data_IF_840173150562
#
_entry.id   IF_840173150562
#
_cell.length_a   1.000
_cell.length_b   1.000
_cell.length_c   1.000
_cell.angle_alpha   90.00
_cell.angle_beta   90.00
_cell.angle_gamma   90.00
#
_symmetry.space_group_name_H-M   'P 1'
#
loop_
_entity.id
_entity.type
_entity.pdbx_description
1 polymer ?
#
# COMPACT_ATOMS: atom_id res chain seq x y z
N UNK A 1 -24.88 -14.34 -5.43
CA UNK A 1 -23.87 -14.29 -4.62
C UNK A 1 -23.13 -15.75 -5.15
N UNK A 2 -22.26 -15.96 -5.63
CA UNK A 2 -21.47 -17.08 -6.03
C UNK A 2 -20.08 -16.97 -5.01
N UNK A 3 -19.74 -18.27 -4.40
CA UNK A 3 -18.87 -18.97 -3.68
C UNK A 3 -17.49 -17.58 -4.08
N UNK A 4 -17.35 -17.38 -5.57
CA UNK A 4 -15.76 -16.55 -5.64
C UNK A 4 -15.91 -15.19 -5.53
N UNK A 5 -17.40 -14.53 -5.70
CA UNK A 5 -17.44 -13.17 -5.18
C UNK A 5 -17.34 -12.93 -3.63
N UNK A 6 -17.95 -13.94 -2.73
CA UNK A 6 -17.97 -14.22 -1.05
C UNK A 6 -16.27 -13.88 -1.19
N UNK A 7 -15.59 -14.78 -1.77
CA UNK A 7 -14.13 -14.46 -1.22
C UNK A 7 -13.64 -13.69 -2.31
N UNK A 8 -13.84 -12.65 -3.07
CA UNK A 8 -13.66 -11.42 -3.14
C UNK A 8 -14.20 -10.08 -2.19
N UNK A 9 -15.37 -10.39 -2.02
CA UNK A 9 -15.77 -9.10 -1.13
C UNK A 9 -15.44 -9.46 0.59
N UNK A 10 -14.80 -10.61 0.79
CA UNK A 10 -14.10 -11.01 2.13
C UNK A 10 -12.56 -10.65 1.79
N UNK A 11 -12.04 -10.33 1.04
CA UNK A 11 -10.88 -9.77 0.97
C UNK A 11 -10.71 -8.67 0.08
N UNK A 12 -11.66 -7.89 -0.09
CA UNK A 12 -12.07 -6.11 0.24
C UNK A 12 -12.31 -5.76 1.54
N UNK A 13 -12.90 -6.32 2.04
CA UNK A 13 -13.85 -6.02 3.44
C UNK A 13 -12.13 -5.98 4.29
N UNK A 14 -11.59 -6.53 4.36
CA UNK A 14 -10.21 -6.70 5.13
C UNK A 14 -9.33 -5.09 4.95
N UNK A 15 -9.60 -4.53 3.42
CA UNK A 15 -8.33 -3.26 2.98
C UNK A 15 -9.42 -2.53 2.76
N UNK A 16 -10.77 -2.39 3.21
CA UNK A 16 -11.80 -1.35 3.53
C UNK A 16 -11.27 -0.30 4.97
N UNK A 17 -10.58 -1.11 5.94
CA UNK A 17 -10.07 -0.22 6.84
C UNK A 17 -8.81 0.15 7.05
N UNK A 18 -7.78 0.32 5.66
CA UNK A 18 -6.88 1.11 5.55
C UNK A 18 -7.58 2.31 4.54
N UNK A 19 -8.66 2.40 3.45
CA UNK A 19 -9.11 3.06 3.12
C UNK A 19 -9.54 3.85 4.05
N UNK A 20 -10.71 3.67 4.68
CA UNK A 20 -11.62 4.48 5.74
C UNK A 20 -10.38 4.97 7.26
N UNK A 21 -9.26 4.64 6.79
CA UNK A 21 -7.78 5.84 7.75
C UNK A 21 -7.93 6.57 6.71
N UNK A 22 -7.09 6.60 5.48
CA UNK A 22 -6.98 7.34 4.04
C UNK A 22 -8.15 8.80 4.33
N UNK A 23 -9.70 8.04 4.61
CA UNK A 23 -10.65 9.09 4.06
C UNK A 23 -10.87 10.20 5.61
N UNK A 24 -10.69 9.11 6.63
CA UNK A 24 -10.49 10.02 8.02
C UNK A 24 -9.79 10.73 7.76
N UNK A 25 -8.54 10.69 7.73
CA UNK A 25 -6.96 11.39 7.58
C UNK A 25 -7.22 12.70 6.51
N UNK A 26 -8.50 12.66 5.68
CA UNK A 26 -8.65 13.74 4.31
C UNK A 26 -9.75 14.33 5.18
N UNK A 27 -10.57 13.77 5.64
CA UNK A 27 -11.85 14.54 6.26
C UNK A 27 -11.15 15.79 7.56
N UNK A 28 -10.55 14.82 8.14
CA UNK A 28 -9.73 15.57 9.51
C UNK A 28 -8.97 17.04 8.76
N UNK A 29 -7.95 16.58 7.94
CA UNK A 29 -7.66 17.53 7.23
C UNK A 29 -8.38 18.84 6.66
N UNK A 30 -9.33 18.15 5.92
CA UNK A 30 -10.02 19.66 5.74
C UNK A 30 -10.79 20.23 6.81
N UNK A 31 -11.43 19.34 7.84
CA UNK A 31 -12.10 20.22 9.21
C UNK A 31 -10.94 20.84 9.60
N UNK A 32 -9.79 20.95 9.97
CA UNK A 32 -8.91 21.46 10.62
C UNK A 32 -8.39 23.08 9.31
N UNK A 33 -8.60 22.70 8.12
CA UNK A 33 -8.27 23.91 7.31
C UNK A 33 -9.18 25.03 7.32
N UNK A 34 -10.93 24.38 7.63
CA UNK A 34 -12.00 25.40 7.66
C UNK A 34 -11.92 26.12 9.17
N UNK A 35 -11.37 25.52 10.25
CA UNK A 35 -10.96 25.83 11.46
C UNK A 35 -10.24 27.12 11.15
N UNK A 36 -10.84 28.78 11.57
CA UNK A 36 -9.99 29.94 11.84
C UNK A 36 -9.60 30.01 13.02
N UNK A 37 -9.62 29.26 14.04
CA UNK A 37 -9.19 29.47 15.32
C UNK A 37 -7.77 28.49 15.63
N UNK A 38 -7.66 27.68 14.34
CA UNK A 38 -6.56 26.38 14.60
C UNK A 38 -5.18 27.47 13.31
N UNK A 39 -4.73 27.56 14.41
CA UNK A 39 -3.32 28.64 13.73
C UNK A 39 -2.14 27.88 13.55
N UNK A 40 -1.83 26.21 13.89
CA UNK A 40 -0.84 25.58 13.41
C UNK A 40 -0.85 24.94 12.20
N UNK A 41 0.67 25.19 11.67
CA UNK A 41 0.82 24.47 10.36
C UNK A 41 1.30 23.34 10.70
N UNK A 42 1.34 22.25 10.26
CA UNK A 42 2.10 21.21 9.88
C UNK A 42 2.86 20.77 8.46
N UNK A 43 3.93 20.85 8.84
CA UNK A 43 4.63 20.77 7.25
C UNK A 43 4.22 18.96 7.29
N UNK A 44 4.08 18.86 5.66
CA UNK A 44 3.86 17.97 4.92
C UNK A 44 4.72 16.78 4.97
N UNK A 45 4.74 15.21 5.26
CA UNK A 45 5.73 14.17 5.40
C UNK A 45 6.49 14.44 4.47
N UNK A 46 6.54 14.71 3.15
CA UNK A 46 7.42 15.46 2.27
C UNK A 46 7.97 16.20 2.84
N UNK A 47 8.09 17.21 3.12
CA UNK A 47 8.73 18.54 3.73
C UNK A 47 9.85 18.07 4.66
N UNK A 48 8.71 17.41 5.57
CA UNK A 48 9.81 16.80 6.97
C UNK A 48 10.54 15.82 6.37
N UNK A 49 10.59 15.05 6.16
CA UNK A 49 11.41 14.07 5.19
C UNK A 49 12.82 14.34 4.38
N UNK A 50 12.60 15.50 3.57
CA UNK A 50 14.01 16.40 3.51
C UNK A 50 14.47 16.93 4.39
N UNK A 51 13.64 17.67 5.22
CA UNK A 51 14.67 18.18 6.26
C UNK A 51 15.62 17.23 7.28
N UNK A 52 15.26 15.47 7.44
CA UNK A 52 15.60 14.65 7.85
C UNK A 52 16.62 13.56 7.51
N UNK A 53 16.32 13.64 6.03
CA UNK A 53 16.68 12.36 4.87
C UNK A 53 18.34 12.36 5.28
N UNK A 54 19.40 13.80 5.49
CA UNK A 54 20.80 14.05 5.43
C UNK A 54 21.33 13.26 6.98
N UNK A 55 20.49 13.49 8.01
CA UNK A 55 20.85 13.26 9.51
C UNK A 55 20.75 11.79 9.26
N UNK A 56 19.36 11.66 8.95
CA UNK A 56 18.98 9.91 8.88
C UNK A 56 20.03 8.90 8.16
N UNK A 57 20.40 9.25 6.93
CA UNK A 57 21.31 8.69 6.21
C UNK A 57 22.99 8.42 6.90
N UNK A 58 23.44 9.59 8.02
CA UNK A 58 24.55 9.50 8.09
C UNK A 58 24.30 8.68 9.56
N UNK A 59 22.81 8.74 10.43
CA UNK A 59 22.85 7.98 12.14
C UNK A 59 23.26 6.63 11.06
N UNK A 60 22.19 6.55 9.97
CA UNK A 60 22.10 4.56 9.30
C UNK A 60 23.75 4.14 8.80
N UNK A 61 24.43 4.67 8.49
CA UNK A 61 26.01 4.75 7.92
C UNK A 61 26.82 4.14 9.65
N UNK A 62 26.47 5.40 10.29
CA UNK A 62 27.20 5.36 11.85
C UNK A 62 26.96 3.78 12.37
N UNK A 63 25.68 3.62 12.17
CA UNK A 63 24.77 2.37 12.71
C UNK A 63 24.95 0.80 12.01
N UNK A 64 25.55 0.65 11.12
CA UNK A 64 25.51 -0.38 10.08
C UNK A 64 26.91 -0.47 9.71
N UNK A 65 27.59 0.53 9.86
CA UNK A 65 28.90 0.62 9.41
C UNK A 65 28.81 0.51 7.56
N UNK A 66 27.84 1.20 7.10
CA UNK A 66 27.58 0.53 5.36
C UNK A 66 27.07 1.93 4.97
N UNK A 67 27.67 3.02 4.24
CA UNK A 67 27.67 4.19 3.50
C UNK A 67 26.21 4.14 2.99
N UNK A 68 25.31 4.82 2.70
CA UNK A 68 24.10 4.79 2.57
C UNK A 68 24.20 6.09 1.00
N UNK A 69 24.00 5.23 0.05
CA UNK A 69 24.08 5.46 -1.44
C UNK A 69 22.80 6.79 -1.20
N UNK A 70 23.35 8.28 -1.88
CA UNK A 70 22.47 9.08 -2.61
C UNK A 70 21.58 9.20 -2.80
N UNK A 71 21.46 7.70 -3.81
CA UNK A 71 20.66 7.87 -4.84
C UNK A 71 19.26 7.14 -3.75
N UNK A 72 19.38 6.94 -2.53
CA UNK A 72 18.36 6.13 -1.78
C UNK A 72 17.19 7.70 -1.42
N UNK A 73 15.95 7.43 -1.88
CA UNK A 73 15.30 8.53 -2.10
C UNK A 73 13.85 7.96 -1.00
N UNK A 74 13.23 8.88 -0.33
CA UNK A 74 12.07 8.85 0.57
C UNK A 74 10.59 9.04 -0.23
N UNK A 75 10.00 8.19 -0.50
CA UNK A 75 9.16 7.97 -2.05
C UNK A 75 7.37 8.02 -1.17
N UNK A 76 6.37 8.70 -1.42
CA UNK A 76 5.29 8.62 -0.92
C UNK A 76 4.03 7.98 -1.72
N UNK A 77 4.41 6.39 -1.74
CA UNK A 77 3.18 6.18 -3.01
C UNK A 77 2.15 5.95 -2.73
N UNK A 78 1.07 6.06 -3.56
CA UNK A 78 -0.45 6.04 -3.22
C UNK A 78 -0.83 4.30 -3.23
N UNK A 79 -1.87 4.28 -2.69
CA UNK A 79 -2.45 2.53 -2.42
C UNK A 79 -1.46 1.88 -3.66
N UNK A 80 -2.40 2.29 -5.43
CA UNK A 80 -2.19 1.18 -5.93
C UNK A 80 -0.51 0.97 -6.45
N UNK A 81 -0.05 2.11 -5.92
CA UNK A 81 2.14 1.71 -6.54
C UNK A 81 2.35 0.77 -4.94
N UNK A 82 2.03 1.52 -4.19
CA UNK A 82 2.37 0.50 -3.08
C UNK A 82 2.11 -0.58 -2.64
N UNK A 83 0.98 -0.99 -3.24
CA UNK A 83 0.55 -2.99 -3.33
C UNK A 83 0.82 -3.47 -4.37
N UNK A 84 1.73 -2.30 -5.82
CA UNK A 84 2.70 -3.07 -7.03
C UNK A 84 3.41 -3.18 -5.88
N UNK A 85 4.27 -2.62 -5.20
CA UNK A 85 5.88 -2.63 -4.41
C UNK A 85 5.41 -4.24 -3.83
N UNK A 86 4.29 -4.31 -2.89
CA UNK A 86 4.00 -5.27 -2.17
C UNK A 86 4.38 -6.24 -2.69
N UNK A 87 3.25 -6.35 -3.92
CA UNK A 87 3.43 -7.54 -5.20
C UNK A 87 4.70 -8.19 -5.22
N UNK A 88 5.52 -7.06 -5.69
CA UNK A 88 7.11 -7.26 -6.07
C UNK A 88 7.81 -8.47 -5.17
N UNK A 89 7.46 -8.06 -4.02
CA UNK A 89 8.23 -8.58 -2.70
C UNK A 89 7.91 -9.60 -2.42
N UNK A 90 6.43 -10.39 -2.86
CA UNK A 90 6.06 -11.43 -2.88
C UNK A 90 7.03 -12.91 -3.75
N UNK A 91 7.33 -13.41 -2.95
CA UNK A 91 7.99 -14.59 -3.60
C UNK A 91 7.34 -15.50 -4.51
N UNK A 92 7.08 -15.15 -5.65
CA UNK A 92 6.52 -15.62 -7.01
C UNK A 92 6.99 -16.81 -7.23
N UNK A 93 6.94 -17.68 -7.55
CA UNK A 93 7.74 -18.57 -9.25
C UNK A 93 7.19 -17.85 -10.30
N UNK A 94 7.67 -17.93 -11.51
CA UNK A 94 7.76 -17.43 -13.01
C UNK A 94 6.23 -17.74 -13.56
N UNK A 95 5.94 -18.57 -13.54
CA UNK A 95 4.24 -18.64 -14.07
C UNK A 95 3.29 -18.23 -12.98
N UNK A 96 3.80 -18.06 -12.04
CA UNK A 96 2.66 -16.98 -10.95
C UNK A 96 3.16 -15.40 -10.54
N UNK A 97 3.70 -14.93 -10.96
CA UNK A 97 3.74 -13.97 -11.09
C UNK A 97 3.06 -12.84 -11.72
N UNK A 98 2.36 -13.12 -13.06
CA UNK A 98 1.55 -12.58 -13.51
C UNK A 98 0.00 -12.47 -12.80
N UNK A 99 -0.31 -13.75 -12.27
CA UNK A 99 -0.96 -13.90 -11.28
C UNK A 99 -1.00 -12.91 -9.93
N UNK A 100 -0.07 -13.01 -9.13
CA UNK A 100 0.23 -12.15 -8.34
C UNK A 100 0.13 -10.11 -8.32
N UNK A 101 0.25 -10.33 -9.75
CA UNK A 101 0.25 -8.57 -10.47
C UNK A 101 -1.20 -8.11 -10.13
N UNK A 102 -2.00 -8.81 -11.52
CA UNK A 102 -2.95 -9.15 -11.57
C UNK A 102 -4.19 -9.19 -10.31
N UNK A 103 -3.75 -9.83 -9.23
CA UNK A 103 -4.18 -9.75 -7.81
C UNK A 103 -4.14 -8.66 -6.92
N UNK A 104 -2.65 -8.27 -6.59
CA UNK A 104 -2.17 -6.72 -6.33
C UNK A 104 -3.11 -5.66 -6.56
N UNK A 105 -3.37 -5.46 -8.14
CA UNK A 105 -3.54 -4.57 -8.81
C UNK A 105 -5.20 -4.57 -8.58
N UNK A 106 -5.97 -5.61 -8.61
CA UNK A 106 -7.49 -5.98 -8.57
C UNK A 106 -7.59 -5.29 -7.66
N UNK A 107 -6.84 -6.28 -6.50
CA UNK A 107 -7.30 -5.32 -4.64
C UNK A 107 -6.57 -3.84 -4.45
N UNK A 108 -5.91 -3.54 -5.20
CA UNK A 108 -5.81 -1.44 -5.40
C UNK A 108 -7.02 -0.65 -5.72
N UNK A 109 -7.39 -1.44 -6.61
CA UNK A 109 -8.71 -1.07 -7.75
C UNK A 109 -9.97 -0.99 -6.91
N UNK A 110 -10.06 -2.01 -5.70
CA UNK A 110 -10.82 -2.44 -5.40
C UNK A 110 -12.33 -3.11 -6.32
N UNK A 111 -11.58 -3.65 -7.41
CA UNK A 111 -12.04 -4.47 -8.48
C UNK A 111 -12.75 -5.87 -7.96
N UNK A 112 -13.84 -6.15 -7.35
CA UNK A 112 -14.57 -7.22 -6.91
C UNK A 112 -14.68 -8.37 -7.80
N UNK A 113 -15.25 -7.61 -9.26
CA UNK A 113 -15.10 -8.99 -10.50
C UNK A 113 -13.50 -9.91 -10.84
N UNK A 114 -12.44 -8.66 -10.85
CA UNK A 114 -11.32 -8.66 -11.08
C UNK A 114 -10.59 -10.01 -10.44
N UNK A 115 -10.82 -10.07 -9.05
CA UNK A 115 -10.54 -10.93 -7.86
C UNK A 115 -11.79 -12.06 -8.00
N UNK A 116 -12.74 -11.80 -8.16
CA UNK A 116 -13.56 -13.11 -8.12
C UNK A 116 -13.73 -13.61 -9.57
N UNK A 117 -12.54 -13.40 -10.88
CA UNK A 117 -12.55 -13.71 -11.87
C UNK A 117 -11.06 -14.86 -11.62
N UNK A 118 -10.44 -14.45 -10.80
CA UNK A 118 -8.91 -14.87 -10.62
C UNK A 118 -9.25 -15.85 -9.62
N UNK A 119 -10.19 -15.92 -8.66
CA UNK A 119 -10.33 -16.63 -8.07
C UNK A 119 -11.10 -18.42 -8.74
N UNK A 120 -11.70 -17.86 -10.14
CA UNK A 120 -12.09 -18.40 -10.53
C UNK A 120 -10.89 -19.26 -12.07
N UNK A 121 -9.83 -18.58 -11.95
CA UNK A 121 -8.51 -19.11 -12.63
C UNK A 121 -7.73 -19.74 -11.70
N UNK A 122 -7.37 -19.69 -11.13
CA UNK A 122 -6.47 -20.20 -10.15
C UNK A 122 -7.11 -20.38 -8.50
N UNK A 123 -7.93 -21.58 -7.90
CA UNK A 123 -8.26 -21.05 -6.60
C UNK A 123 -7.40 -21.15 -5.39
N UNK A 124 -6.41 -22.21 -5.93
CA UNK A 124 -5.46 -22.57 -5.11
C UNK A 124 -4.01 -21.36 -5.33
N UNK A 125 -3.76 -20.40 -6.18
CA UNK A 125 -2.84 -19.35 -6.26
C UNK A 125 -3.48 -18.40 -5.63
N UNK A 126 -4.95 -18.57 -5.54
CA UNK A 126 -5.88 -17.24 -4.50
C UNK A 126 -5.57 -17.19 -3.46
N UNK A 127 -5.55 -18.30 -2.83
CA UNK A 127 -5.45 -18.91 -1.57
C UNK A 127 -4.46 -18.65 -0.95
N UNK A 128 -3.33 -18.96 -1.66
CA UNK A 128 -1.77 -18.64 -1.14
C UNK A 128 -1.92 -16.86 -1.08
N UNK A 129 -1.76 -16.60 -2.65
CA UNK A 129 -1.44 -15.27 -2.89
C UNK A 129 -2.43 -14.14 -1.92
N UNK A 130 -3.42 -14.30 -1.73
CA UNK A 130 -4.34 -13.60 -1.01
C UNK A 130 -3.86 -13.13 0.08
N UNK A 131 -3.24 -13.83 0.95
CA UNK A 131 -2.94 -13.82 2.19
C UNK A 131 -1.74 -12.87 2.20
N UNK A 132 -0.76 -12.60 1.07
CA UNK A 132 -0.02 -11.66 0.81
C UNK A 132 -0.20 -10.32 0.79
N UNK A 133 -1.58 -10.43 -0.06
CA UNK A 133 -2.18 -8.85 -0.66
C UNK A 133 -3.15 -8.21 0.57
N UNK A 134 -3.48 -9.18 1.93
CA UNK A 134 -3.86 -8.82 2.89
C UNK A 134 -3.02 -7.99 3.67
N UNK A 135 -1.64 -8.02 3.76
CA UNK A 135 -0.73 -7.14 4.07
C UNK A 135 -0.27 -5.79 3.96
#
# INVERSE_FOLDING_TARGET
MTEQEEFADALLDQISVEINEEHDISMLSSRIREDPDFKVKFDSPRQISEQIISSLRQKVGEFTGIPVSPDVTVEFPELEELKGIKGKKVFATQDAREFVDRLFLAVAKQNRQGIADLVKLDAAKFLVYSTYAKA
#
